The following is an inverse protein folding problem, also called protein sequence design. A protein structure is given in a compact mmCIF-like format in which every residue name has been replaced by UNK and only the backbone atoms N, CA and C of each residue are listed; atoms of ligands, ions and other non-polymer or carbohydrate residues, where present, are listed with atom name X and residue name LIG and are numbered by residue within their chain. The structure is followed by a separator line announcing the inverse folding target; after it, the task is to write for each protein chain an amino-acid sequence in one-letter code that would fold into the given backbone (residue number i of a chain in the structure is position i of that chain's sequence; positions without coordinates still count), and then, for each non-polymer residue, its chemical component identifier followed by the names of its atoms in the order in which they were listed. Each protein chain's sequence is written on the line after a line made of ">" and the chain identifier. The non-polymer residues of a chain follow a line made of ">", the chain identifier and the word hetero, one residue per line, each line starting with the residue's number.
data_IF_746040577664
#
_entry.id   IF_746040577664
#
_cell.length_a   1.000
_cell.length_b   1.000
_cell.length_c   1.000
_cell.angle_alpha   90.00
_cell.angle_beta   90.00
_cell.angle_gamma   90.00
#
_symmetry.space_group_name_H-M   'P 1'
#
loop_
_entity.id
_entity.type
_entity.pdbx_description
1 polymer ?
#
# COMPACT_ATOMS: atom_id res chain seq x y z
N UNK A 1 18.77 6.94 -11.01
CA UNK A 1 17.34 6.84 -10.03
C UNK A 1 18.26 6.52 -8.79
N UNK A 2 18.23 6.99 -7.31
CA UNK A 2 18.27 6.57 -6.22
C UNK A 2 18.40 5.16 -5.75
N UNK A 3 19.05 4.49 -5.24
CA UNK A 3 18.71 3.27 -4.36
C UNK A 3 17.36 3.35 -3.73
N UNK A 4 16.97 4.29 -2.56
CA UNK A 4 16.39 4.49 -2.29
C UNK A 4 15.35 4.95 -2.87
N UNK A 5 14.81 5.45 -3.94
CA UNK A 5 13.81 5.11 -5.10
C UNK A 5 12.92 4.54 -5.63
N UNK A 6 14.26 3.40 -5.97
CA UNK A 6 13.78 1.80 -6.21
C UNK A 6 13.80 1.41 -5.38
N UNK A 7 13.49 1.03 -3.97
CA UNK A 7 13.59 0.60 -3.20
C UNK A 7 11.86 0.89 -2.74
N UNK A 8 12.02 2.12 -2.50
CA UNK A 8 10.33 2.89 -2.42
C UNK A 8 9.26 2.31 -3.56
N UNK A 9 9.85 2.17 -4.78
CA UNK A 9 8.58 1.27 -5.86
C UNK A 9 8.53 0.45 -5.97
N UNK A 10 9.60 -0.85 -5.39
CA UNK A 10 9.02 -2.29 -5.57
C UNK A 10 8.35 -2.38 -3.78
N UNK A 11 8.68 -1.61 -2.82
CA UNK A 11 7.67 -1.68 -1.45
C UNK A 11 6.12 -0.86 -2.39
N UNK A 12 5.85 0.19 -2.98
CA UNK A 12 4.77 0.00 -3.62
C UNK A 12 4.35 -1.00 -3.94
N UNK A 13 5.11 -1.33 -5.32
CA UNK A 13 4.24 -2.36 -5.79
C UNK A 13 3.57 -3.45 -5.22
N UNK A 14 4.50 -3.81 -4.00
CA UNK A 14 4.10 -4.81 -3.10
C UNK A 14 2.52 -4.93 -2.53
N UNK A 15 2.52 -3.60 -1.98
CA UNK A 15 1.38 -3.22 -1.19
C UNK A 15 0.71 -3.07 -2.28
N UNK A 16 0.36 -2.54 -3.30
CA UNK A 16 -0.84 -2.58 -4.50
C UNK A 16 -1.20 -3.80 -4.64
N UNK A 17 -0.18 -4.66 -4.58
CA UNK A 17 -0.68 -6.39 -4.69
C UNK A 17 -1.25 -7.12 -3.54
N UNK A 18 -1.26 -6.56 -2.19
CA UNK A 18 -1.18 -7.35 -1.06
C UNK A 18 -2.79 -6.56 -1.28
N UNK A 19 -3.05 -5.04 -1.17
CA UNK A 19 -3.84 -4.75 -1.04
C UNK A 19 -5.57 -5.26 -2.42
N UNK A 20 -4.67 -5.54 -3.33
CA UNK A 20 -6.09 -6.43 -4.59
C UNK A 20 -5.86 -7.44 -3.84
N UNK A 21 -5.38 -8.40 -3.74
CA UNK A 21 -5.50 -9.63 -2.77
C UNK A 21 -6.30 -9.34 -1.50
N UNK A 22 -5.99 -8.56 -0.34
CA UNK A 22 -7.19 -8.10 1.06
C UNK A 22 -8.76 -8.08 0.21
N UNK A 23 -8.44 -6.97 -0.93
CA UNK A 23 -10.26 -6.54 -1.22
C UNK A 23 -10.66 -8.02 -1.93
N UNK A 24 -10.09 -8.69 -2.57
CA UNK A 24 -10.77 -10.21 -3.29
C UNK A 24 -10.93 -10.78 -2.07
N UNK A 25 -10.37 -10.90 -0.92
CA UNK A 25 -11.19 -11.81 0.31
C UNK A 25 -12.27 -11.08 1.19
N UNK A 26 -12.58 -10.14 0.44
CA UNK A 26 -13.64 -9.24 1.15
C UNK A 26 -14.93 -9.64 1.17
N UNK A 27 -15.84 -10.34 1.44
CA UNK A 27 -16.87 -10.71 1.35
C UNK A 27 -17.96 -9.81 0.80
N UNK A 28 -18.71 -9.67 -0.44
CA UNK A 28 -19.29 -8.38 -1.25
C UNK A 28 -20.56 -8.25 0.01
N UNK A 29 -21.04 -9.09 1.12
CA UNK A 29 -22.11 -8.62 1.73
C UNK A 29 -21.68 -8.27 3.28
N UNK A 30 -20.27 -8.90 3.64
CA UNK A 30 -20.09 -8.65 5.20
C UNK A 30 -18.44 -8.55 5.42
N UNK A 31 -18.42 -7.06 5.78
CA UNK A 31 -16.51 -6.96 5.99
C UNK A 31 -16.76 -7.35 7.28
N UNK A 32 -15.58 -8.61 7.41
CA UNK A 32 -15.10 -8.90 8.78
C UNK A 32 -13.63 -7.77 9.37
N UNK A 33 -14.11 -7.11 10.40
CA UNK A 33 -13.24 -5.97 11.13
C UNK A 33 -12.06 -6.42 11.07
N UNK A 34 -11.38 -7.67 10.92
CA UNK A 34 -9.83 -8.05 10.81
C UNK A 34 -9.29 -7.77 9.42
N UNK A 35 -9.98 -8.01 8.67
CA UNK A 35 -9.67 -7.73 6.68
C UNK A 35 -9.65 -6.33 7.10
N UNK A 36 -11.23 -5.80 7.29
CA UNK A 36 -10.81 -4.35 7.27
C UNK A 36 -9.57 -3.39 8.04
N UNK A 37 -9.54 -4.38 8.85
CA UNK A 37 -8.16 -3.35 9.63
C UNK A 37 -6.83 -3.50 8.80
N UNK A 38 -6.93 -5.25 8.28
CA UNK A 38 -5.69 -5.02 7.38
C UNK A 38 -5.01 -4.39 6.33
N UNK A 39 -6.49 -4.57 5.75
CA UNK A 39 -6.51 -3.21 4.24
C UNK A 39 -6.45 -1.99 4.77
N UNK A 40 -6.85 -1.32 6.29
CA UNK A 40 -6.62 -0.30 6.16
C UNK A 40 -4.99 0.61 6.77
N UNK A 41 -4.10 -0.57 7.01
CA UNK A 41 -2.87 -0.62 7.53
C UNK A 41 -2.23 -0.46 6.09
N UNK A 42 -2.31 -1.34 4.97
CA UNK A 42 -1.97 -1.31 4.14
C UNK A 42 -2.22 0.16 2.98
N UNK A 43 -3.52 0.33 3.44
CA UNK A 43 -3.47 1.37 2.70
C UNK A 43 -2.75 2.69 3.15
N UNK A 44 -2.80 2.80 4.04
CA UNK A 44 -1.73 4.07 5.22
C UNK A 44 -0.36 3.54 5.26
N UNK A 45 0.00 2.80 4.89
CA UNK A 45 1.66 1.83 4.27
C UNK A 45 2.04 2.88 2.99
N UNK A 46 1.21 2.23 2.41
CA UNK A 46 1.25 2.78 0.62
C UNK A 46 1.21 4.23 0.52
N UNK A 47 0.26 4.84 1.13
CA UNK A 47 0.29 6.71 1.23
C UNK A 47 1.24 7.20 1.90
N UNK A 48 2.32 6.55 2.90
CA UNK A 48 3.72 7.03 3.48
C UNK A 48 4.41 6.53 2.44
N UNK A 49 4.20 5.70 1.72
CA UNK A 49 5.58 5.65 0.75
C UNK A 49 5.30 6.35 -0.18
N UNK A 50 3.69 6.61 -1.37
CA UNK A 50 4.09 7.64 -1.69
C UNK A 50 4.52 8.99 -1.29
N UNK A 51 4.30 9.51 -0.37
CA UNK A 51 4.79 10.73 0.34
C UNK A 51 6.07 11.10 0.27
N UNK A 52 6.78 9.62 0.49
CA UNK A 52 8.11 9.66 0.37
C UNK A 52 8.59 9.30 -0.86
N UNK A 53 7.57 9.48 -1.95
CA UNK A 53 8.36 9.48 -3.49
C UNK A 53 8.36 10.80 -3.78
N UNK A 54 6.46 11.37 -3.65
CA UNK A 54 6.71 12.34 -4.07
C UNK A 54 8.27 14.02 -3.62
N UNK A 55 8.28 13.26 -2.17
CA UNK A 55 9.55 14.66 -1.38
C UNK A 55 10.99 13.66 -2.12
N UNK A 56 10.88 13.22 -2.62
CA UNK A 56 12.42 12.57 -3.38
C UNK A 56 11.86 12.55 -4.96
N UNK A 57 10.87 13.09 -5.41
CA UNK A 57 10.85 14.19 -6.98
C UNK A 57 10.65 15.41 -7.01
N UNK A 58 10.55 16.28 -5.66
CA UNK A 58 10.47 17.53 -5.28
C UNK A 58 12.44 18.11 -4.59
N UNK A 59 12.58 17.47 -4.29
CA UNK A 59 14.32 17.33 -3.84
C UNK A 59 15.29 17.40 -4.85
#
# INVERSE_FOLDING_TARGET
>A
MTEKRRQLRERLQELEEQITETKRRLPAHSVKPPVMMDLLALEDERDFVLDQLERLRGA
#
